data_IF_532777303628
#
_entry.id   IF_532777303628
#
_cell.length_a   1.000
_cell.length_b   1.000
_cell.length_c   1.000
_cell.angle_alpha   90.00
_cell.angle_beta   90.00
_cell.angle_gamma   90.00
#
_symmetry.space_group_name_H-M   'P 1'
#
loop_
_entity.id
_entity.type
_entity.pdbx_description
1 polymer ?
#
# COMPACT_ATOMS: atom_id res chain seq x y z
N UNK A 1 -66.78 -40.46 -10.93
CA UNK A 1 -66.29 -42.03 -10.33
C UNK A 1 -65.53 -42.85 -11.59
N UNK A 2 -64.61 -43.35 -10.32
CA UNK A 2 -63.46 -44.15 -10.99
C UNK A 2 -62.17 -43.38 -11.72
N UNK A 3 -61.17 -42.83 -10.20
CA UNK A 3 -59.75 -42.71 -10.67
C UNK A 3 -59.40 -44.37 -11.49
N UNK A 4 -57.68 -44.58 -12.19
CA UNK A 4 -56.89 -45.16 -12.41
C UNK A 4 -56.58 -44.87 -13.16
N UNK A 5 -54.76 -44.52 -13.44
CA UNK A 5 -53.66 -44.83 -12.99
C UNK A 5 -52.84 -45.10 -13.95
N UNK A 6 -51.63 -44.17 -14.45
CA UNK A 6 -50.68 -44.73 -14.97
C UNK A 6 -50.22 -46.38 -16.04
N UNK A 7 -49.10 -46.13 -17.07
CA UNK A 7 -48.01 -46.31 -17.27
C UNK A 7 -47.37 -46.03 -18.97
N UNK A 8 -46.29 -44.89 -18.81
CA UNK A 8 -44.88 -45.28 -19.57
C UNK A 8 -45.37 -45.98 -21.07
N UNK A 9 -44.94 -45.28 -22.13
CA UNK A 9 -43.59 -45.08 -22.76
C UNK A 9 -43.13 -44.76 -24.03
N UNK A 10 -42.10 -44.15 -24.58
CA UNK A 10 -41.63 -43.75 -25.37
C UNK A 10 -42.28 -42.51 -26.68
N UNK A 11 -41.68 -41.51 -26.63
CA UNK A 11 -40.86 -40.99 -27.61
C UNK A 11 -39.40 -40.39 -27.65
N UNK A 12 -38.45 -40.87 -28.20
CA UNK A 12 -37.18 -40.17 -28.18
C UNK A 12 -37.11 -38.82 -29.47
N UNK A 13 -36.78 -37.84 -28.45
CA UNK A 13 -35.95 -36.32 -28.87
C UNK A 13 -35.26 -36.33 -28.62
N UNK A 14 -34.04 -35.31 -29.20
CA UNK A 14 -32.96 -35.31 -29.00
C UNK A 14 -32.46 -33.73 -28.25
N UNK A 15 -31.75 -34.02 -27.23
CA UNK A 15 -30.79 -32.81 -26.75
C UNK A 15 -29.62 -33.28 -26.29
N UNK A 16 -28.76 -33.56 -27.54
CA UNK A 16 -27.39 -33.55 -27.60
C UNK A 16 -26.49 -32.53 -27.20
N UNK A 17 -26.60 -31.71 -25.98
CA UNK A 17 -25.81 -30.30 -25.51
C UNK A 17 -25.62 -30.52 -24.32
N UNK A 18 -25.33 -31.29 -23.62
CA UNK A 18 -24.94 -31.09 -22.45
C UNK A 18 -22.96 -31.03 -21.74
N UNK A 19 -22.17 -31.23 -22.19
CA UNK A 19 -20.99 -31.79 -22.31
C UNK A 19 -20.07 -30.68 -23.55
N UNK A 20 -20.56 -29.21 -23.05
CA UNK A 20 -19.21 -28.44 -23.49
C UNK A 20 -19.00 -26.73 -22.80
N UNK A 21 -19.78 -26.86 -21.35
CA UNK A 21 -19.44 -25.64 -20.60
C UNK A 21 -18.84 -26.05 -19.57
N UNK A 22 -17.40 -26.94 -19.51
CA UNK A 22 -16.35 -27.20 -18.57
C UNK A 22 -15.55 -26.74 -18.79
N UNK A 23 -14.96 -26.40 -20.09
CA UNK A 23 -13.67 -25.83 -20.71
C UNK A 23 -13.08 -24.28 -20.28
N UNK A 24 -13.83 -23.28 -20.45
CA UNK A 24 -14.24 -22.27 -21.02
C UNK A 24 -13.83 -21.46 -19.33
N UNK A 25 -13.40 -21.83 -18.19
CA UNK A 25 -13.92 -20.94 -17.05
C UNK A 25 -12.26 -21.02 -16.36
N UNK A 26 -11.49 -22.10 -17.24
CA UNK A 26 -9.90 -22.34 -16.75
C UNK A 26 -8.85 -20.80 -17.93
N UNK A 27 -9.32 -20.26 -18.97
CA UNK A 27 -8.90 -19.02 -19.30
C UNK A 27 -9.41 -18.32 -19.02
N UNK A 28 -10.55 -17.74 -18.49
CA UNK A 28 -10.34 -16.36 -17.78
C UNK A 28 -10.30 -16.00 -16.24
N UNK A 29 -9.92 -17.13 -15.35
CA UNK A 29 -9.24 -17.29 -14.11
C UNK A 29 -8.59 -17.00 -13.95
N UNK A 30 -7.21 -17.10 -15.00
CA UNK A 30 -5.92 -17.46 -14.74
C UNK A 30 -5.21 -15.91 -14.82
N UNK A 31 -6.22 -14.79 -14.84
CA UNK A 31 -5.71 -13.23 -14.54
C UNK A 31 -5.42 -12.70 -13.40
N UNK A 32 -6.36 -13.25 -12.77
CA UNK A 32 -6.88 -12.92 -11.32
C UNK A 32 -5.71 -12.80 -10.30
N UNK A 33 -4.92 -13.63 -10.46
CA UNK A 33 -3.88 -14.03 -9.50
C UNK A 33 -2.48 -14.58 -10.01
N UNK A 34 -1.89 -13.63 -10.54
CA UNK A 34 -0.56 -13.55 -10.44
C UNK A 34 0.34 -13.74 -8.66
N UNK A 35 0.69 -14.80 -8.40
CA UNK A 35 1.56 -14.77 -7.53
C UNK A 35 2.27 -13.56 -7.27
N UNK A 36 2.47 -13.05 -6.35
CA UNK A 36 3.86 -12.21 -6.05
C UNK A 36 4.88 -12.33 -6.64
N UNK A 37 6.06 -11.69 -6.83
CA UNK A 37 6.98 -12.25 -7.34
C UNK A 37 8.16 -12.35 -6.00
N UNK A 38 8.89 -13.31 -6.12
CA UNK A 38 9.82 -13.57 -4.87
C UNK A 38 10.91 -12.17 -4.48
N UNK A 39 11.21 -11.23 -5.89
CA UNK A 39 11.75 -10.20 -5.53
C UNK A 39 10.91 -9.21 -4.73
N UNK A 40 9.58 -9.17 -5.22
CA UNK A 40 8.46 -8.26 -4.59
C UNK A 40 8.61 -8.40 -3.00
N UNK A 41 8.31 -9.23 -2.55
CA UNK A 41 7.97 -10.19 -1.42
C UNK A 41 9.39 -9.33 -0.64
N UNK A 42 10.88 -10.11 -1.11
CA UNK A 42 11.91 -9.83 -0.55
C UNK A 42 11.94 -8.28 -0.04
N UNK A 43 11.46 -7.28 -1.45
CA UNK A 43 11.93 -5.35 -1.19
C UNK A 43 10.81 -5.24 -0.17
N UNK A 44 9.66 -5.97 0.26
CA UNK A 44 8.76 -5.66 1.21
C UNK A 44 9.16 -5.49 2.49
N UNK A 45 9.64 -7.39 2.76
CA UNK A 45 10.70 -7.83 3.96
C UNK A 45 11.52 -6.63 4.19
N UNK A 46 12.32 -6.35 3.18
CA UNK A 46 13.30 -5.51 3.58
C UNK A 46 13.06 -3.92 4.06
N UNK A 47 11.77 -3.37 2.80
CA UNK A 47 11.52 -1.98 4.11
C UNK A 47 10.92 -1.96 4.85
N UNK A 48 10.07 -2.89 4.92
CA UNK A 48 9.52 -3.69 6.68
C UNK A 48 11.04 -3.30 7.77
N UNK A 49 12.03 -4.27 7.32
CA UNK A 49 12.83 -3.78 8.22
C UNK A 49 13.32 -2.41 8.73
N UNK A 50 13.71 -2.07 7.70
CA UNK A 50 14.27 -0.38 7.32
C UNK A 50 13.43 0.07 8.38
N UNK A 51 11.92 0.04 8.16
CA UNK A 51 11.00 0.95 8.90
C UNK A 51 11.13 0.76 9.90
N UNK A 52 11.25 -0.35 10.89
CA UNK A 52 11.22 -0.75 12.37
C UNK A 52 12.35 -0.26 13.06
N UNK A 53 13.42 -0.89 11.92
CA UNK A 53 15.24 -0.68 12.85
C UNK A 53 14.77 1.19 12.87
N UNK A 54 14.15 2.39 11.86
CA UNK A 54 15.15 3.23 11.81
C UNK A 54 13.97 4.06 13.25
N UNK A 55 12.53 3.90 13.09
CA UNK A 55 11.56 4.66 13.69
C UNK A 55 10.50 3.85 14.53
N UNK A 56 10.94 2.01 14.57
CA UNK A 56 10.01 1.34 15.57
C UNK A 56 9.14 0.61 15.00
N UNK A 57 8.89 -0.63 15.44
CA UNK A 57 7.77 -1.43 14.85
C UNK A 57 6.37 -0.83 14.74
N UNK A 58 6.09 -0.18 16.36
CA UNK A 58 4.83 0.29 16.53
C UNK A 58 5.08 1.96 17.21
N UNK A 59 3.80 2.62 16.84
CA UNK A 59 3.74 4.16 16.58
C UNK A 59 3.45 4.47 18.33
N UNK A 60 3.53 5.61 18.76
CA UNK A 60 3.51 5.81 20.10
C UNK A 60 1.83 6.21 20.34
N UNK A 61 0.93 5.38 19.40
CA UNK A 61 -0.69 5.79 19.22
C UNK A 61 -0.69 3.99 19.31
N UNK A 62 -0.37 3.36 19.65
CA UNK A 62 -0.06 1.93 19.83
C UNK A 62 -0.94 1.04 18.04
N UNK A 63 0.08 1.28 17.25
CA UNK A 63 -0.43 0.81 15.87
C UNK A 63 1.23 0.42 15.48
N UNK A 64 0.93 -0.52 14.30
CA UNK A 64 1.98 -1.50 13.26
C UNK A 64 2.36 -0.50 13.00
N UNK A 65 3.52 0.33 12.79
CA UNK A 65 4.24 1.10 11.99
C UNK A 65 3.48 1.05 10.44
N UNK A 66 3.85 -0.12 10.34
CA UNK A 66 3.72 -0.46 8.48
C UNK A 66 2.57 -0.58 8.44
N UNK A 67 1.48 0.21 7.50
CA UNK A 67 -0.05 -0.22 7.66
C UNK A 67 -0.04 -0.94 6.24
N UNK A 68 0.72 -0.36 4.90
CA UNK A 68 0.43 -1.01 4.23
C UNK A 68 1.84 -0.80 2.87
N UNK A 69 2.59 -2.18 2.08
CA UNK A 69 3.34 -1.68 1.46
C UNK A 69 2.79 -2.13 -0.12
N UNK A 70 3.00 -1.13 -1.12
CA UNK A 70 2.97 -1.55 -2.58
C UNK A 70 3.95 -1.59 -3.11
N UNK A 71 4.15 -2.55 -4.10
CA UNK A 71 5.24 -2.92 -5.14
C UNK A 71 4.84 -2.75 -6.89
N UNK A 72 5.33 -2.09 -7.70
CA UNK A 72 4.99 -2.31 -8.67
C UNK A 72 6.17 -2.55 -9.05
N UNK A 73 6.09 -3.04 -10.87
CA UNK A 73 7.32 -3.23 -11.40
C UNK A 73 7.51 -1.83 -12.62
N UNK A 74 8.38 -1.18 -12.53
CA UNK A 74 8.40 -0.08 -13.70
C UNK A 74 9.66 -0.41 -14.30
N UNK A 75 10.12 0.05 -16.01
CA UNK A 75 10.99 -0.09 -16.34
C UNK A 75 12.47 0.47 -15.60
N UNK A 76 12.40 1.22 -14.94
CA UNK A 76 13.20 1.96 -14.01
C UNK A 76 13.62 1.12 -12.51
N UNK A 77 12.92 0.38 -12.45
CA UNK A 77 12.90 -0.65 -10.81
C UNK A 77 12.02 -0.91 -10.71
N UNK A 78 11.86 -0.74 -8.98
CA UNK A 78 10.64 -0.94 -8.50
C UNK A 78 9.96 0.27 -8.04
N UNK A 79 8.78 0.92 -7.97
CA UNK A 79 8.00 1.53 -6.90
C UNK A 79 7.44 1.06 -6.16
N UNK A 80 7.49 1.91 -5.15
CA UNK A 80 6.97 1.22 -3.99
C UNK A 80 6.26 2.90 -2.64
N UNK A 81 5.03 2.00 -2.99
CA UNK A 81 4.07 3.08 -2.35
C UNK A 81 3.93 2.31 -0.57
N UNK A 82 4.62 3.71 0.28
CA UNK A 82 4.85 3.27 1.80
C UNK A 82 3.65 4.00 2.80
N UNK A 83 2.50 3.15 3.34
CA UNK A 83 1.58 3.52 4.49
C UNK A 83 2.21 3.42 5.45
N UNK A 84 2.48 4.61 6.36
CA UNK A 84 3.44 4.46 8.17
C UNK A 84 2.09 5.13 8.93
N UNK A 85 1.73 4.43 9.83
CA UNK A 85 1.30 5.19 10.86
C UNK A 85 2.01 5.65 12.09
N UNK A 86 1.18 7.16 12.13
CA UNK A 86 2.35 8.06 12.47
C UNK A 86 2.45 8.62 14.24
N UNK A 87 3.34 8.59 14.69
CA UNK A 87 3.83 9.31 15.89
C UNK A 87 2.79 9.96 16.26
N UNK A 88 2.18 10.36 17.30
CA UNK A 88 1.53 12.08 17.85
C UNK A 88 2.46 12.71 18.36
N UNK A 89 3.11 13.60 18.36
CA UNK A 89 3.21 14.83 18.72
C UNK A 89 2.79 15.33 20.32
N UNK A 90 3.33 16.19 20.68
CA UNK A 90 3.05 16.97 21.90
C UNK A 90 1.54 18.50 21.16
N UNK A 91 2.31 18.61 19.99
CA UNK A 91 1.11 19.48 19.15
C UNK A 91 1.07 18.82 17.65
N UNK A 92 0.05 18.98 16.92
CA UNK A 92 0.17 18.81 15.19
C UNK A 92 1.35 19.83 14.58
N UNK A 93 2.28 20.61 14.88
CA UNK A 93 3.57 21.17 14.44
C UNK A 93 4.47 20.30 15.18
N UNK A 94 4.45 19.65 16.31
CA UNK A 94 5.57 18.56 16.63
C UNK A 94 5.49 17.21 15.87
N UNK A 95 3.77 16.97 15.57
CA UNK A 95 3.29 15.88 15.07
C UNK A 95 4.01 16.09 13.55
N UNK A 96 4.05 16.50 12.69
CA UNK A 96 4.45 17.06 11.73
C UNK A 96 6.17 17.08 11.59
N UNK A 97 6.63 17.24 12.66
CA UNK A 97 8.01 17.59 12.55
C UNK A 97 8.84 16.24 12.91
N UNK A 98 8.03 14.97 13.88
CA UNK A 98 8.58 13.78 13.70
C UNK A 98 8.03 12.92 12.67
N UNK A 99 6.97 13.61 11.64
CA UNK A 99 7.11 12.91 10.37
C UNK A 99 7.55 12.85 9.25
N UNK A 100 8.41 14.30 9.43
CA UNK A 100 9.35 14.46 8.88
C UNK A 100 11.01 13.96 9.28
N UNK A 101 10.61 14.03 10.56
CA UNK A 101 12.48 13.28 10.56
C UNK A 101 12.25 11.56 10.66
N UNK A 102 11.46 11.42 10.96
CA UNK A 102 10.87 9.93 10.73
C UNK A 102 11.48 9.53 9.27
N UNK A 103 10.22 10.13 8.34
CA UNK A 103 10.73 9.91 7.01
C UNK A 103 12.10 9.71 6.45
N UNK A 104 12.70 10.95 6.84
CA UNK A 104 14.40 11.19 6.30
C UNK A 104 14.69 9.90 6.87
N UNK A 105 14.95 9.41 7.92
CA UNK A 105 16.04 8.28 8.52
C UNK A 105 15.55 6.91 7.62
N UNK A 106 14.12 6.93 7.34
CA UNK A 106 13.84 5.53 6.03
C UNK A 106 13.97 5.50 5.22
N UNK A 107 14.02 7.09 4.19
CA UNK A 107 14.79 7.28 3.00
C UNK A 107 16.52 7.58 3.01
N UNK A 108 16.85 7.26 3.76
CA UNK A 108 18.55 7.75 4.16
C UNK A 108 19.13 5.95 4.36
N UNK A 109 18.16 4.94 4.73
CA UNK A 109 18.35 3.69 4.63
C UNK A 109 17.86 3.18 3.18
N UNK A 110 16.52 3.32 2.64
CA UNK A 110 16.36 3.06 1.49
C UNK A 110 17.11 3.51 0.68
N UNK A 111 17.70 4.89 0.39
CA UNK A 111 18.77 4.91 -0.46
C UNK A 111 19.77 3.76 -0.68
N UNK A 112 19.92 3.09 0.25
CA UNK A 112 20.75 1.80 -0.55
C UNK A 112 20.72 0.59 -0.90
N UNK A 113 18.48 1.03 -0.93
CA UNK A 113 18.46 -0.29 -2.65
C UNK A 113 18.73 0.31 -3.61
N UNK A 114 19.63 -0.32 -4.23
CA UNK A 114 19.71 -0.04 -5.49
C UNK A 114 18.41 -0.03 -6.80
N UNK A 115 17.75 -0.84 -6.66
CA UNK A 115 16.52 -1.79 -7.37
C UNK A 115 15.34 -0.96 -7.22
N UNK A 116 15.08 0.00 -6.08
CA UNK A 116 14.23 1.33 -5.99
C UNK A 116 14.33 1.84 -6.85
N UNK A 117 13.53 2.37 -8.03
CA UNK A 117 13.29 3.61 -8.49
C UNK A 117 12.68 5.03 -8.07
N UNK A 118 11.35 4.48 -7.50
CA UNK A 118 10.59 5.45 -6.99
C UNK A 118 9.85 5.06 -5.28
N UNK A 119 9.89 5.92 -4.47
CA UNK A 119 9.47 6.10 -2.99
C UNK A 119 8.20 6.98 -2.67
N UNK A 120 6.81 6.76 -2.83
CA UNK A 120 5.67 7.38 -2.16
C UNK A 120 5.31 7.05 -1.17
N UNK A 121 5.40 7.70 -0.03
CA UNK A 121 5.64 7.68 1.75
C UNK A 121 4.06 7.80 1.70
N UNK A 122 3.33 7.95 2.94
CA UNK A 122 1.96 8.14 3.39
C UNK A 122 2.32 8.03 4.72
N UNK A 123 1.89 9.43 5.78
CA UNK A 123 2.00 8.99 7.17
C UNK A 123 0.16 8.87 7.06
N UNK A 124 -0.22 7.76 7.87
CA UNK A 124 -2.01 7.59 8.39
C UNK A 124 -1.66 8.44 9.90
N UNK A 125 -2.85 9.12 10.20
CA UNK A 125 -2.86 9.81 11.21
C UNK A 125 -4.41 9.86 11.67
N UNK A 126 -5.09 9.23 12.77
CA UNK A 126 -6.70 9.90 13.60
C UNK A 126 -7.08 11.44 13.26
N UNK A 127 -8.11 11.40 12.41
CA UNK A 127 -8.82 12.83 12.17
C UNK A 127 -9.53 12.81 12.68
N UNK A 128 -10.39 13.72 13.28
CA UNK A 128 -11.77 13.87 13.40
C UNK A 128 -12.58 14.26 12.48
N UNK A 129 -14.10 13.75 11.80
CA UNK A 129 -14.70 14.09 10.45
C UNK A 129 -15.88 14.85 11.06
N UNK A 130 -16.71 15.29 9.79
CA UNK A 130 -17.55 16.50 9.94
C UNK A 130 -18.51 15.37 11.48
N UNK A 131 -18.96 14.34 11.01
CA UNK A 131 -19.65 13.69 12.23
C UNK A 131 -18.87 13.17 13.07
N UNK A 132 -17.73 13.96 13.86
CA UNK A 132 -17.65 13.79 15.38
C UNK A 132 -16.93 12.48 15.25
N UNK A 133 -16.45 11.33 13.94
CA UNK A 133 -15.82 10.61 14.64
C UNK A 133 -14.24 10.43 13.88
N UNK A 134 -13.81 9.60 15.19
CA UNK A 134 -12.46 9.51 14.48
C UNK A 134 -12.46 8.31 13.04
N UNK A 135 -11.35 8.95 12.34
CA UNK A 135 -11.07 8.20 11.34
C UNK A 135 -9.77 8.14 10.67
N UNK A 136 -8.91 7.02 10.13
CA UNK A 136 -7.50 7.11 10.09
C UNK A 136 -7.96 7.68 8.53
N UNK A 137 -6.46 8.91 8.55
CA UNK A 137 -6.58 9.21 6.65
C UNK A 137 -5.16 9.14 6.93
N UNK A 138 -4.58 9.74 4.92
CA UNK A 138 -3.65 10.03 5.44
C UNK A 138 -3.76 11.31 5.74
N UNK A 139 -2.12 12.09 5.61
CA UNK A 139 -2.16 13.56 6.70
C UNK A 139 -0.62 13.79 5.92
N UNK A 140 -0.35 13.29 5.39
CA UNK A 140 1.31 13.97 4.60
C UNK A 140 1.37 13.38 3.46
N UNK A 141 1.78 13.31 3.00
CA UNK A 141 2.50 12.23 1.23
C UNK A 141 3.07 12.82 0.46
N UNK A 142 3.94 12.12 -0.33
CA UNK A 142 5.01 12.69 -0.88
C UNK A 142 5.90 11.48 -1.66
N UNK A 143 6.24 11.59 -3.09
CA UNK A 143 7.05 10.62 -3.79
C UNK A 143 8.60 11.17 -4.15
N UNK A 144 9.52 10.53 -3.87
CA UNK A 144 10.83 10.44 -4.50
C UNK A 144 11.13 9.90 -5.49
N UNK A 145 12.35 10.30 -6.03
CA UNK A 145 13.16 9.48 -7.31
C UNK A 145 13.93 9.28 -7.14
N UNK A 146 14.92 8.10 -7.77
CA UNK A 146 16.08 7.67 -7.34
C UNK A 146 17.70 8.71 -7.87
N UNK A 147 17.17 9.00 -8.63
CA UNK A 147 17.74 10.45 -8.94
C UNK A 147 18.31 11.35 -7.79
N UNK A 148 16.68 12.01 -7.51
CA UNK A 148 17.09 13.20 -6.53
C UNK A 148 17.23 12.47 -5.27
N UNK A 149 16.72 10.92 -4.67
CA UNK A 149 17.13 10.21 -3.72
C UNK A 149 18.68 10.31 -3.79
N UNK A 150 19.30 9.75 -4.95
CA UNK A 150 20.71 9.25 -4.60
C UNK A 150 21.52 10.67 -4.47
N UNK A 151 21.40 11.91 -4.91
CA UNK A 151 21.97 13.18 -4.59
C UNK A 151 21.79 13.66 -3.27
N UNK A 152 21.13 13.20 -2.46
CA UNK A 152 20.90 13.98 -1.17
C UNK A 152 22.06 13.57 0.15
N UNK A 153 22.18 14.06 0.87
CA UNK A 153 23.38 13.70 1.77
C UNK A 153 22.47 13.79 3.04
N UNK A 154 21.82 13.12 3.06
CA UNK A 154 20.73 12.52 4.07
C UNK A 154 21.06 12.82 5.67
N UNK A 155 22.16 12.80 6.21
CA UNK A 155 22.66 12.95 7.67
C UNK A 155 22.93 14.25 7.81
N UNK A 156 22.73 14.82 7.00
CA UNK A 156 22.38 16.77 7.69
C UNK A 156 21.51 17.23 6.68
N UNK A 157 20.61 16.62 6.82
CA UNK A 157 18.94 17.10 6.28
C UNK A 157 18.32 17.83 6.90
N UNK A 158 18.23 18.85 7.09
CA UNK A 158 16.97 19.21 8.14
C UNK A 158 15.63 19.06 7.75
N UNK A 159 14.96 18.67 8.80
CA UNK A 159 13.32 18.44 8.24
C UNK A 159 12.58 19.18 7.66
N UNK A 160 12.86 20.03 8.01
CA UNK A 160 11.57 21.46 7.36
C UNK A 160 12.02 21.88 5.78
N UNK A 161 13.27 21.04 5.09
CA UNK A 161 13.75 21.22 3.81
C UNK A 161 12.45 19.95 3.02
N UNK A 162 12.49 19.19 3.32
CA UNK A 162 11.66 17.47 2.84
C UNK A 162 10.54 18.43 2.24
N UNK A 163 9.96 19.13 2.40
CA UNK A 163 9.10 19.63 1.00
C UNK A 163 9.32 19.81 0.27
N UNK A 164 10.47 20.33 -0.01
CA UNK A 164 11.26 21.21 -1.10
C UNK A 164 11.92 20.14 -2.34
N UNK A 165 12.23 18.79 -1.57
CA UNK A 165 13.35 18.12 -2.39
C UNK A 165 12.27 17.09 -2.87
N UNK A 166 10.86 16.75 -2.55
CA UNK A 166 10.23 15.79 -3.35
C UNK A 166 9.01 15.91 -3.82
N UNK A 167 8.47 15.24 -4.81
CA UNK A 167 6.75 15.67 -5.84
C UNK A 167 5.42 15.08 -5.37
N UNK A 168 4.91 15.55 -5.38
CA UNK A 168 3.37 15.22 -5.15
C UNK A 168 3.09 15.58 -3.55
N UNK A 169 3.91 16.75 -2.69
CA UNK A 169 3.66 16.87 -1.54
C UNK A 169 2.66 17.70 -1.13
N UNK A 170 2.20 16.52 -0.28
CA UNK A 170 0.13 17.03 0.41
C UNK A 170 0.51 16.90 1.22
N UNK A 171 -0.50 17.74 2.52
CA UNK A 171 -0.31 18.21 3.44
C UNK A 171 -1.86 18.14 4.39
N UNK A 172 -2.45 17.47 4.87
CA UNK A 172 -4.19 17.87 5.41
C UNK A 172 -3.77 19.21 6.46
N UNK A 173 -4.86 19.59 6.48
CA UNK A 173 -5.21 21.17 7.35
C UNK A 173 -4.45 20.52 9.03
N UNK A 174 -5.03 19.86 8.92
CA UNK A 174 -4.75 19.04 10.70
C UNK A 174 -3.70 19.10 11.33
N UNK A 175 -2.12 19.07 10.73
CA UNK A 175 -0.96 19.55 10.63
C UNK A 175 -0.47 20.87 10.61
N UNK A 176 -1.09 21.88 10.33
CA UNK A 176 -1.03 23.25 10.79
C UNK A 176 -1.89 24.06 11.63
N UNK A 177 -2.63 23.12 12.69
CA UNK A 177 -3.32 23.58 13.87
C UNK A 177 -2.36 23.81 15.28
#
# INVERSE_FOLDING_TARGET
>A
MILIIAIAHKKKLLSFWSVTIAVIFIAIGGWLLKPESQEAKNLKDELTTIVNEQVGAISNMDKTRVSSIVVSKSSGGWDVELSLNADKGFTMISTKQLMWQNAIKILASASEIDQLHDISLSWVYPVINEQKSIEDKSVMSFTIDKDTRDQIVWGNLEPSVLPDLVYDYEEHPILSE
#
